data_IF_714698339823
#
_entry.id   IF_714698339823
#
_cell.length_a   1.000
_cell.length_b   1.000
_cell.length_c   1.000
_cell.angle_alpha   90.00
_cell.angle_beta   90.00
_cell.angle_gamma   90.00
#
_symmetry.space_group_name_H-M   'P 1'
#
loop_
_entity.id
_entity.type
_entity.pdbx_description
1 polymer ?
#
# COMPACT_ATOMS: atom_id res chain seq x y z
N UNK A 1 -12.36 -2.74 -41.65
CA UNK A 1 -11.21 -2.33 -40.74
C UNK A 1 -12.06 -1.78 -39.72
N UNK A 2 -11.83 -2.53 -38.36
CA UNK A 2 -13.02 -1.91 -37.31
C UNK A 2 -11.44 -1.63 -36.59
N UNK A 3 -11.81 -0.75 -35.38
CA UNK A 3 -11.04 0.35 -34.66
C UNK A 3 -10.77 -0.46 -33.33
N UNK A 4 -9.04 -0.46 -32.97
CA UNK A 4 -8.85 -0.51 -31.57
C UNK A 4 -10.00 -1.15 -30.65
N UNK A 5 -9.73 -2.37 -29.74
CA UNK A 5 -9.84 -2.73 -28.99
C UNK A 5 -8.66 -2.42 -28.01
N UNK A 6 -8.86 -1.16 -27.53
CA UNK A 6 -8.45 -1.09 -26.08
C UNK A 6 -8.44 -2.11 -25.01
N UNK A 7 -7.19 -2.89 -25.17
CA UNK A 7 -7.38 -3.81 -24.44
C UNK A 7 -7.25 -2.88 -22.49
N UNK A 8 -8.05 -3.33 -21.90
CA UNK A 8 -8.10 -2.74 -20.54
C UNK A 8 -6.59 -3.80 -20.02
N UNK A 9 -5.83 -2.80 -19.38
CA UNK A 9 -4.40 -3.45 -18.73
C UNK A 9 -5.10 -4.16 -17.51
N UNK A 10 -4.97 -5.23 -17.31
CA UNK A 10 -4.68 -5.92 -16.13
C UNK A 10 -4.64 -4.95 -14.84
N UNK A 11 -5.44 -4.05 -14.21
CA UNK A 11 -4.61 -3.22 -13.35
C UNK A 11 -4.45 -3.84 -11.70
N UNK A 12 -3.25 -4.71 -11.62
CA UNK A 12 -3.28 -5.18 -10.43
C UNK A 12 -3.67 -4.55 -9.01
N UNK A 13 -4.02 -4.33 -8.33
CA UNK A 13 -4.90 -3.88 -6.94
C UNK A 13 -4.33 -4.40 -5.96
N UNK A 14 -3.74 -3.68 -5.53
CA UNK A 14 -3.26 -4.08 -3.56
C UNK A 14 -3.28 -3.33 -3.14
N UNK A 15 -2.95 -3.04 -1.42
CA UNK A 15 -3.09 -2.42 -0.52
C UNK A 15 -1.65 -2.13 0.11
N UNK A 16 -1.03 -1.13 0.62
CA UNK A 16 -0.36 -0.99 1.28
C UNK A 16 -0.35 0.41 3.01
N UNK A 17 0.86 0.41 2.85
CA UNK A 17 1.04 1.35 4.29
C UNK A 17 1.96 2.40 4.35
N UNK A 18 1.71 3.34 4.87
CA UNK A 18 2.25 4.79 4.58
C UNK A 18 3.26 4.39 6.12
N UNK A 19 4.89 4.14 5.61
CA UNK A 19 5.43 4.29 6.69
C UNK A 19 6.28 5.30 6.93
N UNK A 20 6.19 6.28 6.05
CA UNK A 20 6.89 7.60 6.75
C UNK A 20 6.43 8.72 6.60
N UNK A 21 6.90 10.31 7.18
CA UNK A 21 6.15 11.05 6.78
C UNK A 21 6.33 12.09 5.35
N UNK A 22 7.85 11.07 5.11
CA UNK A 22 7.90 11.77 3.59
C UNK A 22 7.16 11.33 2.35
N UNK A 23 6.68 9.93 3.19
CA UNK A 23 5.71 9.29 1.61
C UNK A 23 6.19 8.13 1.62
N UNK A 24 6.89 7.46 1.82
CA UNK A 24 7.40 6.16 2.03
C UNK A 24 6.41 5.10 1.91
N UNK A 25 6.40 4.04 1.12
CA UNK A 25 5.06 3.01 1.39
C UNK A 25 5.53 1.77 1.53
N UNK A 26 5.30 0.63 2.11
CA UNK A 26 5.86 -0.77 1.86
C UNK A 26 4.05 -1.53 1.66
N UNK A 27 4.54 -2.34 0.81
CA UNK A 27 3.58 -2.81 0.16
C UNK A 27 4.05 -4.33 -0.30
N UNK A 28 3.53 -5.44 -0.86
CA UNK A 28 3.95 -6.69 -1.19
C UNK A 28 4.48 -6.16 -2.64
N UNK A 29 5.68 -6.94 -3.22
CA UNK A 29 5.94 -7.02 -4.34
C UNK A 29 5.39 -7.88 -5.35
N UNK A 30 4.63 -8.41 -5.48
CA UNK A 30 4.05 -9.14 -6.58
C UNK A 30 2.86 -7.75 -7.19
N UNK A 31 2.50 -6.87 -6.15
CA UNK A 31 0.99 -5.69 -6.01
C UNK A 31 2.09 -4.92 -7.71
N UNK A 32 3.59 -4.72 -7.25
CA UNK A 32 4.12 -3.86 -8.45
C UNK A 32 5.17 -3.89 -9.26
N UNK A 33 5.84 -5.27 -9.25
CA UNK A 33 6.29 -6.17 -10.13
C UNK A 33 5.33 -6.09 -11.66
N UNK A 34 6.36 -5.84 -12.70
CA UNK A 34 6.12 -5.55 -14.00
C UNK A 34 4.92 -4.76 -14.35
N UNK A 35 4.96 -3.02 -13.29
CA UNK A 35 4.27 -1.98 -13.87
C UNK A 35 4.65 -1.27 -14.08
N UNK A 36 4.44 -0.70 -15.50
CA UNK A 36 4.70 0.89 -15.87
C UNK A 36 4.75 2.14 -15.60
N UNK A 37 3.47 1.72 -13.87
CA UNK A 37 3.11 2.98 -13.63
C UNK A 37 2.63 2.43 -11.99
N UNK A 38 3.04 2.89 -11.22
CA UNK A 38 2.15 2.45 -9.81
C UNK A 38 1.15 3.87 -9.28
N UNK A 39 0.11 3.58 -9.17
CA UNK A 39 -1.07 4.85 -8.44
C UNK A 39 -1.09 4.64 -6.88
N UNK A 40 -1.03 5.53 -6.07
CA UNK A 40 -1.81 5.30 -5.09
C UNK A 40 -2.69 6.19 -4.90
N UNK A 41 -3.74 5.44 -4.16
CA UNK A 41 -5.41 6.25 -4.24
C UNK A 41 -5.24 6.36 -2.41
N UNK A 42 -5.37 7.03 -2.03
CA UNK A 42 -5.29 7.77 0.22
C UNK A 42 -6.70 7.57 -0.02
N UNK A 43 -7.03 6.98 1.18
CA UNK A 43 -8.29 6.87 1.65
C UNK A 43 -9.02 7.96 1.86
N UNK A 44 -8.45 8.96 1.90
CA UNK A 44 -9.23 10.43 1.61
C UNK A 44 -9.45 10.69 -0.09
N UNK A 45 -9.12 9.88 -0.59
CA UNK A 45 -9.79 10.24 -2.24
C UNK A 45 -8.30 10.69 -2.95
N UNK A 46 -7.40 11.13 -2.36
CA UNK A 46 -6.10 11.94 -2.95
C UNK A 46 -5.64 10.95 -4.16
N UNK A 47 -4.99 11.45 -5.54
CA UNK A 47 -4.42 10.41 -6.16
C UNK A 47 -2.82 10.99 -6.24
N UNK A 48 -2.11 9.98 -6.34
CA UNK A 48 -0.49 9.95 -6.22
C UNK A 48 0.44 9.25 -7.25
N UNK A 49 0.82 9.91 -8.07
CA UNK A 49 1.87 8.95 -8.69
C UNK A 49 2.95 8.36 -7.62
N UNK A 50 3.90 6.78 -7.79
CA UNK A 50 4.51 6.73 -7.10
C UNK A 50 5.80 5.87 -7.76
N UNK A 51 7.44 6.09 -7.12
CA UNK A 51 8.00 5.77 -7.45
C UNK A 51 8.54 4.70 -7.02
N UNK A 52 8.43 3.54 -7.86
CA UNK A 52 8.93 1.93 -6.98
C UNK A 52 10.58 2.44 -6.08
N UNK A 53 11.27 2.26 -5.08
CA UNK A 53 12.39 2.48 -4.06
C UNK A 53 13.10 1.32 -4.13
N UNK A 54 12.37 0.21 -3.71
CA UNK A 54 13.24 -1.19 -3.55
C UNK A 54 12.04 -2.11 -3.70
N UNK A 55 12.39 -3.65 -4.37
CA UNK A 55 11.41 -4.70 -4.50
C UNK A 55 12.56 -5.91 -4.20
N UNK A 56 11.90 -6.37 -3.08
CA UNK A 56 12.72 -8.12 -2.65
C UNK A 56 11.37 -8.95 -2.96
N UNK A 57 11.80 -9.63 -4.11
CA UNK A 57 10.88 -10.76 -4.95
C UNK A 57 10.56 -11.99 -3.98
N UNK A 58 11.93 -12.05 -3.29
CA UNK A 58 12.04 -13.71 -2.27
C UNK A 58 11.22 -13.65 -0.78
N UNK A 59 11.33 -12.20 -0.25
CA UNK A 59 10.51 -11.32 0.70
C UNK A 59 9.04 -11.66 0.55
N UNK A 60 8.56 -11.08 -0.77
CA UNK A 60 7.67 -10.20 -1.59
C UNK A 60 7.39 -8.59 -0.71
N UNK A 61 8.39 -8.11 -0.77
CA UNK A 61 8.13 -7.06 -0.24
C UNK A 61 8.79 -5.73 -0.96
N UNK A 62 7.76 -5.02 -1.29
CA UNK A 62 8.47 -3.49 -1.93
C UNK A 62 8.09 -2.63 -1.12
N UNK A 63 9.23 -1.60 -1.48
CA UNK A 63 9.28 0.19 -1.05
C UNK A 63 8.72 1.14 -2.17
N UNK A 64 7.82 1.91 -2.46
CA UNK A 64 7.37 3.08 -3.35
C UNK A 64 7.16 3.91 -1.97
N UNK A 65 7.63 5.56 -3.09
CA UNK A 65 7.71 6.31 -2.90
C UNK A 65 6.93 7.69 -3.33
N UNK A 66 5.44 8.12 -2.81
CA UNK A 66 4.95 9.26 -3.58
C UNK A 66 5.11 10.23 -2.78
N UNK A 67 5.45 11.86 -4.03
CA UNK A 67 5.50 12.68 -3.89
C UNK A 67 4.09 13.65 -3.14
N UNK A 68 4.13 14.13 -2.23
CA UNK A 68 3.15 15.09 -2.19
C UNK A 68 2.95 16.75 -2.55
N UNK A 69 4.33 17.06 -2.79
CA UNK A 69 4.26 18.19 -3.29
C UNK A 69 3.47 18.15 -4.76
N UNK A 70 3.14 17.57 -5.06
CA UNK A 70 3.02 17.54 -6.42
C UNK A 70 1.35 17.71 -6.51
N UNK A 71 0.42 17.72 -5.78
CA UNK A 71 -0.87 17.78 -5.37
C UNK A 71 -0.79 19.56 -5.06
N UNK A 72 -0.39 20.12 -3.95
CA UNK A 72 -0.13 21.42 -4.06
C UNK A 72 -0.68 22.48 -5.09
N UNK A 73 0.58 21.97 -6.17
CA UNK A 73 0.67 22.60 -7.03
C UNK A 73 -0.35 22.45 -8.31
N UNK A 74 -1.26 21.56 -8.21
CA UNK A 74 -2.39 20.84 -9.16
C UNK A 74 -3.60 21.99 -8.64
N UNK A 75 -3.49 21.72 -7.07
CA UNK A 75 -4.97 22.77 -6.91
C UNK A 75 -4.62 23.67 -6.61
N UNK A 76 -3.30 25.10 -6.57
CA UNK A 76 -3.24 25.81 -6.53
C UNK A 76 -3.22 26.60 -7.96
N UNK A 77 -3.19 26.05 -8.82
CA UNK A 77 -3.38 26.17 -10.51
C UNK A 77 -4.54 26.80 -10.62
N UNK A 78 -5.70 26.58 -10.07
CA UNK A 78 -6.68 27.21 -10.37
C UNK A 78 -6.85 28.39 -9.61
N UNK A 79 -6.11 28.67 -8.61
CA UNK A 79 -6.04 30.10 -7.55
C UNK A 79 -5.35 30.68 -8.17
N UNK A 80 -4.68 30.83 -9.55
CA UNK A 80 -4.21 31.86 -9.78
C UNK A 80 -4.35 33.34 -9.62
N UNK A 81 -5.82 33.29 -10.11
CA UNK A 81 -6.03 34.48 -10.55
C UNK A 81 -6.00 35.46 -8.52
N UNK A 82 -5.59 35.33 -7.98
CA UNK A 82 -5.43 36.05 -6.47
C UNK A 82 -3.51 35.97 -6.30
N UNK A 83 -2.93 36.81 -6.91
CA UNK A 83 -1.37 36.56 -6.87
C UNK A 83 -1.04 37.22 -5.40
N UNK A 84 -1.74 37.52 -4.26
CA UNK A 84 -1.38 38.21 -3.75
C UNK A 84 -1.94 37.10 -1.89
N UNK A 85 -2.49 36.37 -2.19
CA UNK A 85 -2.40 35.16 -0.79
C UNK A 85 -1.13 34.38 -0.93
N UNK A 86 -0.85 34.48 0.37
CA UNK A 86 0.30 32.89 0.68
C UNK A 86 -0.08 31.89 0.31
N UNK A 87 0.59 31.35 -0.67
CA UNK A 87 0.37 29.30 -0.30
C UNK A 87 0.48 29.18 0.73
N UNK A 88 -0.41 28.57 1.74
CA UNK A 88 0.04 28.11 2.78
C UNK A 88 -0.31 26.83 2.05
N UNK A 89 1.02 25.77 2.34
CA UNK A 89 1.28 24.47 2.53
C UNK A 89 0.20 24.27 3.59
N UNK A 90 -1.14 23.54 2.92
CA UNK A 90 -1.80 22.86 3.92
C UNK A 90 -1.66 21.20 3.83
N UNK A 91 -0.10 21.14 4.08
CA UNK A 91 0.49 19.61 3.95
C UNK A 91 -0.20 19.06 4.89
N UNK A 92 -1.24 18.52 4.93
CA UNK A 92 -1.84 17.63 5.78
C UNK A 92 -0.94 16.60 5.97
N UNK A 93 -0.44 16.25 7.02
CA UNK A 93 0.72 15.11 7.74
C UNK A 93 -0.37 13.88 7.26
N UNK A 94 0.47 12.94 7.19
CA UNK A 94 0.31 11.99 5.97
C UNK A 94 0.32 11.17 7.41
N UNK A 95 -1.36 9.88 7.15
CA UNK A 95 -1.28 9.25 8.37
C UNK A 95 0.35 8.09 8.30
N UNK A 96 0.95 8.16 8.86
CA UNK A 96 1.89 7.07 8.82
C UNK A 96 1.44 6.23 9.80
N UNK A 97 1.60 4.68 9.92
CA UNK A 97 1.85 4.00 10.15
C UNK A 97 3.10 3.59 11.36
N UNK A 98 2.78 3.41 12.81
CA UNK A 98 3.76 3.11 13.72
C UNK A 98 4.05 1.22 13.38
N UNK A 99 5.56 1.26 13.37
CA UNK A 99 5.65 -0.28 13.22
C UNK A 99 6.02 -0.60 14.93
N UNK A 100 5.37 -1.67 14.81
CA UNK A 100 5.96 -2.32 16.19
C UNK A 100 6.70 -3.71 15.95
N UNK A 101 7.36 -4.43 17.41
CA UNK A 101 7.89 -5.46 17.38
C UNK A 101 7.02 -6.99 17.16
N UNK A 102 7.77 -7.50 16.20
CA UNK A 102 6.49 -8.85 15.48
C UNK A 102 7.35 -9.87 16.86
N UNK A 103 8.69 -9.58 17.34
CA UNK A 103 9.44 -11.01 18.23
C UNK A 103 8.52 -10.92 19.73
N UNK A 104 8.02 -10.08 20.03
CA UNK A 104 6.92 -9.97 21.16
C UNK A 104 5.56 -10.43 20.94
N UNK A 105 4.90 -10.60 19.99
CA UNK A 105 3.87 -11.52 19.67
C UNK A 105 3.32 -12.71 19.95
N UNK A 106 1.95 -12.94 20.13
CA UNK A 106 1.81 -14.38 20.91
C UNK A 106 0.30 -14.40 20.38
N UNK A 107 0.31 -16.52 19.92
CA UNK A 107 -0.97 -16.64 20.12
C UNK A 107 -2.07 -15.88 20.88
N UNK A 108 -3.36 -15.88 19.96
CA UNK A 108 -4.09 -15.27 20.99
C UNK A 108 -4.69 -13.92 21.00
N UNK A 109 -3.34 -12.98 20.48
CA UNK A 109 -3.57 -11.91 20.54
C UNK A 109 -4.37 -11.13 19.53
N UNK A 110 -5.06 -10.21 20.08
CA UNK A 110 -6.33 -9.46 19.18
C UNK A 110 -5.06 -8.79 18.04
N UNK A 111 -5.72 -8.93 16.23
CA UNK A 111 -5.50 -8.40 15.40
C UNK A 111 -6.20 -7.66 14.76
N UNK A 112 -6.14 -6.58 13.58
CA UNK A 112 -7.02 -5.98 12.49
C UNK A 112 -6.24 -6.18 11.16
N UNK A 113 -6.71 -6.37 10.05
CA UNK A 113 -6.34 -6.81 9.26
C UNK A 113 -7.28 -5.95 8.30
N UNK A 114 -6.14 -5.10 7.11
CA UNK A 114 -6.67 -3.90 6.52
C UNK A 114 -6.44 -4.27 5.11
N UNK A 115 -7.38 -3.55 3.86
CA UNK A 115 -6.58 -4.15 2.63
C UNK A 115 -8.00 -3.36 2.02
N UNK A 116 -7.97 -3.46 0.49
CA UNK A 116 -8.95 -3.21 -0.45
C UNK A 116 -9.46 -4.51 -1.28
N UNK A 117 -9.78 -5.71 -1.16
CA UNK A 117 -10.46 -6.92 -1.61
C UNK A 117 -11.13 -6.74 -2.78
N UNK A 118 -10.66 -7.22 -3.83
CA UNK A 118 -11.38 -6.93 -5.61
C UNK A 118 -11.66 -5.81 -6.07
N UNK A 119 -10.68 -4.51 -5.41
CA UNK A 119 -10.94 -2.89 -5.34
C UNK A 119 -12.62 -2.13 -4.74
N UNK A 120 -12.93 -2.86 -3.73
CA UNK A 120 -13.58 -2.61 -3.21
C UNK A 120 -12.96 -1.59 -2.04
N UNK A 121 -13.35 -0.69 -2.22
CA UNK A 121 -12.44 0.40 -1.38
C UNK A 121 -12.45 0.31 0.26
N UNK A 122 -11.14 -0.03 0.91
CA UNK A 122 -10.93 0.11 2.48
C UNK A 122 -11.68 -1.25 3.32
N UNK A 123 -11.85 -2.53 3.17
CA UNK A 123 -12.18 -3.42 4.12
C UNK A 123 -10.96 -3.44 5.28
N UNK A 124 -11.64 -3.68 6.58
CA UNK A 124 -11.25 -3.56 7.80
C UNK A 124 -12.00 -4.77 8.43
N UNK A 125 -11.11 -6.16 8.99
CA UNK A 125 -11.67 -7.18 9.47
C UNK A 125 -10.48 -7.38 10.91
N UNK A 126 -11.40 -8.54 11.63
CA UNK A 126 -10.95 -8.35 12.94
C UNK A 126 -10.30 -10.25 13.05
N UNK A 127 -9.43 -10.77 14.29
CA UNK A 127 -9.41 -11.91 14.01
C UNK A 127 -8.43 -11.69 15.72
N UNK A 128 -7.77 -12.75 15.64
CA UNK A 128 -6.44 -13.08 16.71
C UNK A 128 -5.11 -14.17 15.91
N UNK A 129 -3.85 -13.72 16.63
CA UNK A 129 -2.81 -14.48 16.06
C UNK A 129 -3.05 -15.94 16.12
N UNK A 130 -3.40 -16.82 15.13
CA UNK A 130 -3.55 -18.40 15.43
C UNK A 130 -2.24 -18.53 15.61
N UNK A 131 -0.85 -18.41 15.54
CA UNK A 131 0.15 -18.76 14.78
C UNK A 131 1.26 -17.80 14.71
N UNK A 132 2.76 -17.57 15.26
CA UNK A 132 3.66 -16.56 15.04
C UNK A 132 4.57 -16.85 14.21
N UNK A 133 4.85 -18.25 14.19
CA UNK A 133 5.91 -19.33 13.25
C UNK A 133 5.54 -20.15 12.36
N UNK A 134 4.78 -20.03 11.38
CA UNK A 134 4.42 -20.87 10.70
C UNK A 134 5.48 -20.76 9.45
N UNK A 135 6.51 -21.88 8.88
CA UNK A 135 7.26 -21.74 7.91
C UNK A 135 6.61 -22.19 6.54
N UNK A 136 7.60 -21.38 5.29
CA UNK A 136 7.07 -21.19 4.15
C UNK A 136 6.71 -22.39 3.72
N UNK A 137 7.55 -23.65 4.11
CA UNK A 137 7.78 -25.13 3.50
C UNK A 137 6.11 -25.78 4.29
N UNK A 138 5.81 -25.01 5.05
CA UNK A 138 4.47 -26.16 5.97
C UNK A 138 3.05 -25.10 5.14
N UNK A 139 3.14 -23.99 3.93
CA UNK A 139 2.70 -23.15 3.22
C UNK A 139 2.56 -24.03 2.15
N UNK A 140 3.58 -24.76 1.62
CA UNK A 140 4.07 -24.97 0.42
C UNK A 140 4.66 -24.20 -0.47
N UNK A 141 5.27 -22.79 -0.12
CA UNK A 141 5.79 -21.77 -0.58
C UNK A 141 7.22 -22.49 -1.12
N UNK A 142 7.38 -23.21 -2.12
CA UNK A 142 8.85 -23.61 -2.59
C UNK A 142 9.35 -22.55 -2.40
N UNK A 143 10.92 -22.86 -1.78
CA UNK A 143 12.01 -21.81 -1.23
C UNK A 143 11.57 -20.28 -0.59
N UNK A 144 10.68 -20.32 0.11
CA UNK A 144 10.98 -19.86 1.29
C UNK A 144 11.33 -20.19 2.63
N UNK A 145 12.59 -19.54 3.07
CA UNK A 145 13.21 -19.51 4.66
C UNK A 145 12.49 -18.58 5.32
N UNK A 146 11.45 -17.74 4.87
CA UNK A 146 10.34 -17.09 5.83
C UNK A 146 9.79 -17.97 7.05
N UNK A 147 9.54 -17.45 7.91
CA UNK A 147 8.35 -17.49 8.75
C UNK A 147 7.18 -16.58 9.01
N UNK A 148 6.07 -17.08 9.04
CA UNK A 148 4.53 -16.63 8.88
C UNK A 148 3.92 -16.56 9.89
N UNK A 149 3.25 -15.29 10.32
CA UNK A 149 2.25 -15.14 11.17
C UNK A 149 0.62 -15.21 10.66
N UNK A 150 0.09 -16.19 11.00
CA UNK A 150 -1.15 -16.43 10.79
C UNK A 150 -2.25 -16.56 11.73
N UNK A 151 -3.54 -15.81 11.07
CA UNK A 151 -4.28 -15.44 11.87
C UNK A 151 -5.84 -15.67 11.14
N UNK A 152 -6.78 -15.34 11.92
CA UNK A 152 -8.56 -15.99 11.41
C UNK A 152 -8.93 -14.95 10.81
N UNK A 153 -8.37 -13.58 11.18
CA UNK A 153 -9.17 -12.41 10.27
C UNK A 153 -8.87 -13.09 8.74
N UNK A 154 -10.44 -12.26 8.32
CA UNK A 154 -10.68 -12.44 6.89
C UNK A 154 -9.41 -11.87 6.05
N UNK A 155 -8.63 -12.49 5.23
CA UNK A 155 -8.37 -12.20 4.23
C UNK A 155 -8.67 -12.65 2.59
N UNK A 156 -8.69 -11.44 1.96
CA UNK A 156 -9.18 -11.75 0.56
C UNK A 156 -7.90 -11.44 -0.02
N UNK A 157 -7.05 -12.57 -1.45
CA UNK A 157 -6.48 -11.52 -2.23
C UNK A 157 -7.07 -12.19 -3.53
#
# INVERSE_FOLDING_TARGET
RLPYSKREVPVASGSGFIVSEDGLIVTNAHVVTNKNRVKVELKNGETYEAKIKDVDEKADIALIKIDTQDLLSQHLSSLWLWSDFPVVSLQGKLPVLLLGQSADLRPGEFVVAIGSPFSLQNTVTTGIVSTTQRGGKELGLRNSDMDYIQTDAIINV
#
